data_IF_029016059813
#
_entry.id   IF_029016059813
#
_cell.length_a   1.000
_cell.length_b   1.000
_cell.length_c   1.000
_cell.angle_alpha   90.00
_cell.angle_beta   90.00
_cell.angle_gamma   90.00
#
_symmetry.space_group_name_H-M   'P 1'
#
loop_
_entity.id
_entity.type
_entity.pdbx_description
1 polymer ?
#
# COMPACT_ATOMS: atom_id res chain seq x y z
N UNK A 1 2.49 26.37 -68.39
CA UNK A 1 2.30 27.40 -67.14
C UNK A 1 4.48 26.92 -66.59
N UNK A 2 5.08 28.04 -66.73
CA UNK A 2 6.35 27.72 -66.26
C UNK A 2 7.58 28.35 -65.54
N UNK A 3 8.00 28.03 -64.50
CA UNK A 3 8.53 28.67 -63.28
C UNK A 3 8.94 29.87 -63.65
N UNK A 4 9.01 30.88 -64.67
CA UNK A 4 9.06 32.19 -64.59
C UNK A 4 8.19 33.07 -64.20
N UNK A 5 7.34 32.45 -63.62
CA UNK A 5 5.32 33.09 -63.32
C UNK A 5 5.34 32.78 -61.73
N UNK A 6 6.02 32.00 -61.13
CA UNK A 6 6.50 32.09 -59.89
C UNK A 6 7.87 32.72 -58.98
N UNK A 7 8.38 33.13 -59.97
CA UNK A 7 9.38 34.12 -59.39
C UNK A 7 9.09 35.70 -59.67
N UNK A 8 7.98 35.99 -60.38
CA UNK A 8 7.34 37.58 -60.46
C UNK A 8 6.44 37.87 -59.36
N UNK A 9 6.25 36.57 -58.44
CA UNK A 9 4.97 36.63 -57.32
C UNK A 9 6.06 36.86 -55.61
N UNK A 10 7.32 36.73 -56.11
CA UNK A 10 8.28 36.65 -54.57
C UNK A 10 9.18 37.78 -54.52
N UNK A 11 8.73 38.83 -56.09
CA UNK A 11 9.60 39.96 -56.51
C UNK A 11 9.34 41.16 -55.64
N UNK A 12 8.28 41.27 -55.30
CA UNK A 12 7.40 42.95 -54.86
C UNK A 12 6.86 42.74 -54.02
N UNK A 13 7.28 42.55 -52.64
CA UNK A 13 6.63 42.67 -51.24
C UNK A 13 7.64 43.34 -50.95
N UNK A 14 8.08 44.40 -51.03
CA UNK A 14 8.29 45.77 -50.16
C UNK A 14 9.32 45.34 -49.40
N UNK A 15 10.48 46.21 -49.38
CA UNK A 15 11.34 47.28 -48.89
C UNK A 15 11.32 47.48 -47.26
N UNK A 16 9.96 47.27 -46.88
CA UNK A 16 9.62 47.67 -45.24
C UNK A 16 10.33 46.73 -44.11
N UNK A 17 10.68 45.69 -44.54
CA UNK A 17 11.39 44.35 -43.48
C UNK A 17 13.21 44.69 -43.87
N UNK A 18 13.53 45.84 -44.37
CA UNK A 18 15.30 45.74 -44.50
C UNK A 18 15.48 47.21 -43.71
N UNK A 19 14.33 48.08 -43.31
CA UNK A 19 14.75 49.01 -42.19
C UNK A 19 14.85 48.29 -40.75
N UNK A 20 14.63 47.28 -40.49
CA UNK A 20 14.42 47.05 -38.68
C UNK A 20 15.72 46.08 -38.96
N UNK A 21 16.47 45.74 -40.07
CA UNK A 21 18.30 44.70 -39.49
C UNK A 21 18.48 46.09 -39.44
N UNK A 22 18.83 47.33 -39.03
CA UNK A 22 19.96 48.38 -39.25
C UNK A 22 20.08 48.97 -37.89
N UNK A 23 18.86 48.30 -36.63
CA UNK A 23 19.78 49.09 -35.50
C UNK A 23 19.60 47.23 -34.07
N UNK A 24 21.19 47.49 -34.06
CA UNK A 24 21.84 46.31 -33.88
C UNK A 24 21.19 46.41 -32.19
N UNK A 25 21.02 44.89 -31.37
CA UNK A 25 21.07 44.40 -30.15
C UNK A 25 21.54 43.28 -30.27
N UNK A 26 22.46 43.29 -29.50
CA UNK A 26 23.65 41.90 -28.68
C UNK A 26 22.72 41.29 -28.43
N UNK A 27 22.96 39.87 -28.67
CA UNK A 27 23.07 38.20 -28.43
C UNK A 27 23.40 38.04 -26.61
N UNK A 28 22.84 38.57 -25.92
CA UNK A 28 23.14 37.76 -24.52
C UNK A 28 21.98 37.05 -24.15
N UNK A 29 21.15 36.07 -24.20
CA UNK A 29 20.44 35.08 -23.25
C UNK A 29 19.99 34.83 -23.05
N UNK A 30 20.45 32.92 -23.78
CA UNK A 30 20.43 31.83 -23.67
C UNK A 30 21.66 31.07 -22.88
N UNK A 31 22.48 31.91 -22.42
CA UNK A 31 23.01 31.00 -21.34
C UNK A 31 22.92 30.78 -20.03
N UNK A 32 22.38 32.38 -19.77
CA UNK A 32 22.19 32.33 -18.05
C UNK A 32 20.55 32.00 -17.90
N UNK A 33 20.14 31.00 -18.81
CA UNK A 33 18.73 30.16 -18.42
C UNK A 33 19.33 28.87 -18.16
N UNK A 34 20.44 28.58 -18.81
CA UNK A 34 20.72 27.21 -17.87
C UNK A 34 21.67 26.85 -16.32
N UNK A 35 22.48 28.13 -16.46
CA UNK A 35 23.00 27.96 -15.08
C UNK A 35 21.70 28.32 -13.78
N UNK A 36 20.52 28.76 -14.13
CA UNK A 36 19.60 28.62 -13.06
C UNK A 36 18.90 27.49 -12.91
N UNK A 37 18.80 27.05 -13.85
CA UNK A 37 18.05 25.75 -13.85
C UNK A 37 19.01 24.80 -13.19
N UNK A 38 20.34 24.77 -13.08
CA UNK A 38 21.32 24.05 -12.42
C UNK A 38 21.47 24.75 -11.01
N UNK A 39 21.25 25.24 -10.59
CA UNK A 39 21.34 26.26 -9.36
C UNK A 39 20.40 26.02 -8.56
N UNK A 40 18.90 26.06 -9.24
CA UNK A 40 17.88 25.13 -8.34
C UNK A 40 18.17 23.52 -7.96
N UNK A 41 18.30 23.23 -9.19
CA UNK A 41 19.07 21.53 -9.00
C UNK A 41 20.08 21.05 -8.09
N UNK A 42 20.56 21.69 -7.54
CA UNK A 42 21.64 21.99 -6.63
C UNK A 42 21.07 22.64 -5.07
N UNK A 43 20.50 23.41 -5.45
CA UNK A 43 19.80 23.79 -4.26
C UNK A 43 18.39 23.20 -3.65
N UNK A 44 17.66 22.46 -4.66
CA UNK A 44 17.37 20.75 -4.15
C UNK A 44 17.99 20.13 -3.65
N UNK A 45 18.81 19.63 -4.46
CA UNK A 45 19.72 18.71 -3.75
C UNK A 45 20.53 18.61 -2.78
N UNK A 46 20.82 20.14 -2.21
CA UNK A 46 21.42 20.34 -0.77
C UNK A 46 19.85 20.78 0.16
N UNK A 47 19.15 20.93 -0.04
CA UNK A 47 17.97 21.10 0.85
C UNK A 47 17.80 19.89 1.07
N UNK A 48 17.24 18.94 0.27
CA UNK A 48 17.19 17.10 0.50
C UNK A 48 18.89 16.32 1.49
N UNK A 49 19.78 17.09 1.06
CA UNK A 49 20.83 16.76 2.14
C UNK A 49 21.45 17.51 3.40
N UNK A 50 20.59 18.46 3.77
CA UNK A 50 20.80 18.99 4.92
C UNK A 50 19.69 18.53 6.11
N UNK A 51 18.46 17.89 5.93
CA UNK A 51 17.47 17.82 6.58
C UNK A 51 17.60 16.20 6.60
N UNK A 52 17.98 15.65 6.40
CA UNK A 52 18.64 14.09 6.76
C UNK A 52 19.25 13.96 7.43
N UNK A 53 19.16 13.44 9.19
CA UNK A 53 20.10 13.61 9.93
C UNK A 53 20.83 11.94 9.59
N UNK A 54 22.49 12.06 9.88
CA UNK A 54 23.72 11.46 9.08
C UNK A 54 23.16 10.24 9.57
N UNK A 55 21.76 9.30 9.14
CA UNK A 55 21.84 8.03 8.97
C UNK A 55 22.16 7.56 7.90
N UNK A 56 23.54 6.90 7.45
CA UNK A 56 24.12 6.41 6.47
C UNK A 56 22.65 5.44 5.99
N UNK A 57 23.01 4.85 4.58
CA UNK A 57 22.27 3.86 3.85
C UNK A 57 22.34 2.88 4.34
N UNK A 58 21.15 2.54 5.99
CA UNK A 58 21.38 1.53 6.44
C UNK A 58 20.79 0.11 5.62
N UNK A 59 21.76 -0.71 6.50
CA UNK A 59 20.86 -2.55 6.00
C UNK A 59 19.84 -2.05 6.29
N UNK A 60 18.66 -2.23 5.28
CA UNK A 60 17.25 -2.64 5.49
C UNK A 60 17.13 -3.17 6.81
N UNK A 61 16.66 -2.48 8.10
CA UNK A 61 16.16 -3.43 9.54
C UNK A 61 15.04 -4.12 9.42
N UNK A 62 15.65 -5.33 8.91
CA UNK A 62 14.59 -6.35 8.85
C UNK A 62 13.48 -5.99 10.24
N UNK A 63 12.52 -6.03 9.92
CA UNK A 63 11.64 -5.43 10.93
C UNK A 63 11.06 -6.98 11.92
N UNK A 64 11.11 -6.30 13.42
CA UNK A 64 11.47 -7.25 14.57
C UNK A 64 10.52 -8.28 14.34
N UNK A 65 10.67 -9.38 14.32
CA UNK A 65 10.09 -10.83 14.98
C UNK A 65 10.03 -11.09 16.18
N UNK A 66 8.73 -11.85 16.13
CA UNK A 66 9.08 -12.60 17.58
C UNK A 66 8.81 -13.93 17.15
N UNK A 67 9.53 -14.94 17.66
CA UNK A 67 9.27 -16.31 17.77
C UNK A 67 8.56 -17.04 19.11
N UNK A 68 7.53 -17.52 19.01
CA UNK A 68 7.33 -17.74 20.50
C UNK A 68 6.08 -19.35 19.86
N UNK A 69 6.41 -19.92 20.56
CA UNK A 69 5.61 -21.73 20.31
C UNK A 69 5.34 -21.86 18.76
N UNK A 70 6.82 -21.90 18.29
CA UNK A 70 6.92 -22.21 16.66
C UNK A 70 6.06 -21.29 16.18
N UNK A 71 5.67 -19.93 16.60
CA UNK A 71 4.85 -19.01 15.86
C UNK A 71 5.84 -18.21 15.25
N UNK A 72 5.83 -17.55 14.01
CA UNK A 72 6.62 -15.77 14.10
C UNK A 72 4.64 -14.42 14.29
N UNK A 73 5.68 -13.33 14.81
CA UNK A 73 5.43 -12.66 15.19
C UNK A 73 5.81 -11.33 14.60
N UNK A 74 5.26 -10.65 14.02
CA UNK A 74 5.72 -9.17 13.60
C UNK A 74 4.86 -7.92 13.61
N UNK A 75 5.54 -6.79 13.94
CA UNK A 75 4.44 -5.61 14.07
C UNK A 75 3.76 -5.40 13.20
N UNK A 76 1.89 -5.27 13.66
CA UNK A 76 0.87 -4.94 12.85
C UNK A 76 1.28 -3.54 12.03
N UNK A 77 1.05 -3.57 11.16
CA UNK A 77 1.44 -2.68 9.65
C UNK A 77 0.69 -1.46 10.09
N UNK A 78 -0.55 -1.53 10.49
CA UNK A 78 -1.37 -0.03 11.00
C UNK A 78 -0.41 0.45 12.45
N UNK A 79 0.68 1.09 12.47
CA UNK A 79 1.44 1.97 13.08
C UNK A 79 1.16 1.53 14.39
N UNK A 80 2.35 1.07 14.96
CA UNK A 80 2.07 0.60 16.56
C UNK A 80 2.11 1.95 16.83
N UNK A 81 2.55 3.42 16.83
CA UNK A 81 2.46 4.54 17.87
C UNK A 81 0.63 4.97 17.79
N UNK A 82 -0.31 4.60 17.04
CA UNK A 82 -2.14 4.41 17.09
C UNK A 82 -2.62 3.39 18.15
N UNK A 83 -1.97 2.44 17.94
CA UNK A 83 -2.35 1.55 18.68
C UNK A 83 -1.49 0.84 19.79
N UNK A 84 -0.19 1.17 20.13
CA UNK A 84 0.00 1.06 21.56
C UNK A 84 -0.43 1.29 22.82
N UNK A 85 -0.74 0.34 23.47
CA UNK A 85 -1.71 0.14 24.74
C UNK A 85 -0.62 0.90 25.68
N UNK A 86 -1.49 2.11 27.02
CA UNK A 86 -0.74 2.03 28.00
C UNK A 86 -0.78 0.81 29.15
N UNK A 87 -1.22 -0.26 29.38
CA UNK A 87 -1.61 -1.16 29.66
C UNK A 87 -1.98 -2.46 29.02
N UNK A 88 -1.11 -3.50 29.81
CA UNK A 88 -1.35 -4.74 29.50
C UNK A 88 -2.43 -5.23 29.07
N UNK A 89 -3.40 -5.80 27.94
CA UNK A 89 -4.28 -6.43 27.91
C UNK A 89 -4.37 -7.82 29.26
N UNK A 90 -5.49 -8.06 29.30
CA UNK A 90 -6.03 -9.27 30.85
C UNK A 90 -5.82 -10.74 29.85
N UNK A 91 -5.39 -11.42 30.73
CA UNK A 91 -4.98 -12.93 30.37
C UNK A 91 -3.40 -12.67 29.51
N UNK A 92 -2.96 -11.92 29.31
CA UNK A 92 -1.15 -11.53 28.51
C UNK A 92 0.02 -11.67 30.08
N UNK A 93 0.71 -12.62 29.51
CA UNK A 93 1.90 -12.87 31.02
C UNK A 93 3.06 -13.15 29.96
N UNK A 94 3.40 -12.13 31.04
CA UNK A 94 5.57 -12.31 30.16
C UNK A 94 5.76 -13.79 30.16
N UNK A 95 6.17 -13.65 28.56
CA UNK A 95 6.58 -14.84 27.82
C UNK A 95 7.65 -15.05 27.51
N UNK A 96 8.65 -13.64 27.27
CA UNK A 96 9.88 -13.66 26.81
C UNK A 96 10.62 -12.34 26.77
N UNK A 97 11.84 -12.18 26.02
CA UNK A 97 12.11 -11.11 25.82
C UNK A 97 12.60 -11.06 23.90
N UNK A 98 12.28 -10.40 23.25
CA UNK A 98 12.83 -10.11 21.89
C UNK A 98 13.83 -8.51 21.50
N UNK A 99 14.51 -8.92 20.57
CA UNK A 99 15.38 -7.36 20.23
C UNK A 99 14.71 -6.13 19.60
N UNK A 100 14.34 -5.11 19.56
CA UNK A 100 13.60 -4.17 19.35
C UNK A 100 14.89 -3.09 18.31
N UNK A 101 15.72 -3.58 17.41
CA UNK A 101 16.28 -2.96 16.69
C UNK A 101 17.29 -1.91 17.55
N UNK A 102 17.62 -0.67 17.69
CA UNK A 102 18.57 0.03 18.24
C UNK A 102 18.31 -0.01 19.93
N UNK A 103 17.07 -0.44 20.39
CA UNK A 103 16.47 0.15 21.70
C UNK A 103 16.80 -1.48 22.59
N UNK A 104 17.35 -2.79 21.56
CA UNK A 104 17.81 -3.54 22.22
C UNK A 104 16.66 -4.56 22.55
N UNK A 105 16.79 -5.28 23.83
CA UNK A 105 16.23 -6.71 24.40
C UNK A 105 14.69 -5.71 25.33
N UNK A 106 13.61 -6.19 24.20
CA UNK A 106 12.23 -5.92 24.96
C UNK A 106 11.57 -6.73 25.52
N UNK A 107 11.10 -6.82 26.80
CA UNK A 107 10.26 -8.05 27.53
C UNK A 107 8.71 -8.12 26.02
N UNK A 108 8.26 -9.31 26.07
CA UNK A 108 6.88 -9.69 25.01
C UNK A 108 6.03 -10.66 26.24
N UNK A 109 4.96 -10.31 26.15
CA UNK A 109 3.72 -11.54 27.03
C UNK A 109 2.81 -11.78 25.44
N UNK A 110 2.15 -12.98 25.94
CA UNK A 110 1.30 -13.32 25.42
C UNK A 110 0.12 -14.14 26.53
N UNK A 111 -0.65 -14.62 25.40
CA UNK A 111 -2.34 -15.00 26.35
C UNK A 111 -2.25 -16.42 25.53
N UNK A 112 -2.11 -18.32 26.04
CA UNK A 112 -2.61 -18.84 25.26
C UNK A 112 -3.88 -18.38 24.78
N UNK A 113 -4.64 -18.20 25.15
CA UNK A 113 -6.53 -17.97 24.75
C UNK A 113 -6.27 -17.22 23.57
N UNK A 114 -5.51 -16.52 23.38
CA UNK A 114 -5.30 -15.31 22.25
C UNK A 114 -3.90 -15.70 21.30
N UNK A 115 -3.91 -17.15 20.48
CA UNK A 115 -2.52 -17.46 19.74
C UNK A 115 -2.35 -16.50 18.95
N UNK A 116 -2.78 -15.31 18.32
CA UNK A 116 -2.53 -15.11 16.93
C UNK A 116 -1.69 -13.81 17.01
N UNK A 117 -2.02 -12.95 18.24
CA UNK A 117 -0.77 -11.62 18.56
C UNK A 117 -0.38 -11.78 20.10
N UNK A 118 0.67 -11.16 20.10
CA UNK A 118 1.45 -10.96 21.36
C UNK A 118 1.55 -9.69 21.86
N UNK A 119 2.19 -9.33 22.83
CA UNK A 119 2.02 -7.47 23.05
C UNK A 119 3.69 -7.89 23.51
N UNK A 120 4.50 -6.34 22.89
CA UNK A 120 5.77 -5.87 22.93
C UNK A 120 6.20 -4.71 23.72
N UNK A 121 6.46 -4.86 24.94
CA UNK A 121 6.55 -3.60 25.68
C UNK A 121 7.83 -2.98 25.20
N UNK A 122 7.78 -1.68 24.60
CA UNK A 122 8.85 -0.83 23.85
C UNK A 122 8.95 0.58 23.86
N UNK A 123 9.67 1.27 23.33
CA UNK A 123 9.77 2.61 23.22
C UNK A 123 9.03 3.03 21.81
N UNK A 124 7.63 3.82 21.75
CA UNK A 124 6.75 4.01 21.13
C UNK A 124 7.18 5.36 20.65
N UNK A 125 7.68 5.60 19.09
CA UNK A 125 7.59 6.56 18.59
C UNK A 125 6.78 7.55 17.83
N UNK A 126 6.17 8.65 18.06
CA UNK A 126 4.70 9.39 17.40
C UNK A 126 5.19 9.82 16.09
N UNK A 127 4.85 9.96 15.66
CA UNK A 127 5.03 10.56 13.76
C UNK A 127 4.96 11.77 14.04
N UNK A 128 4.01 12.50 15.01
CA UNK A 128 4.84 13.84 15.77
C UNK A 128 5.81 13.62 15.93
N UNK A 129 6.67 14.76 16.21
CA UNK A 129 7.98 14.94 16.00
C UNK A 129 8.25 15.52 17.42
N UNK A 130 7.16 16.42 17.85
CA UNK A 130 6.72 17.37 19.04
C UNK A 130 6.18 16.94 19.63
N UNK A 131 5.99 15.29 19.77
CA UNK A 131 5.67 14.04 20.80
C UNK A 131 7.01 13.11 21.35
N UNK A 132 7.08 13.49 22.92
CA UNK A 132 8.41 12.68 22.82
C UNK A 132 8.09 11.21 23.16
N UNK A 133 9.42 10.19 22.77
CA UNK A 133 9.03 8.89 22.81
C UNK A 133 8.14 8.02 24.41
N UNK A 134 7.22 7.34 24.00
CA UNK A 134 6.45 6.78 24.93
C UNK A 134 6.68 5.57 25.36
N UNK A 135 6.90 4.67 26.57
CA UNK A 135 6.85 2.98 26.94
C UNK A 135 5.48 2.63 26.10
N UNK A 136 5.30 1.81 25.52
CA UNK A 136 3.88 1.22 25.77
C UNK A 136 3.92 -0.26 25.09
N UNK A 137 2.92 -0.94 25.09
CA UNK A 137 2.83 -2.39 24.60
C UNK A 137 1.95 -2.28 23.15
N UNK A 138 2.86 -2.90 22.37
CA UNK A 138 2.76 -2.70 20.95
C UNK A 138 2.31 -4.07 20.82
N UNK A 139 1.19 -4.55 20.00
CA UNK A 139 0.89 -5.36 18.87
C UNK A 139 1.48 -6.15 17.94
N UNK A 140 2.19 -7.32 18.37
CA UNK A 140 2.69 -8.08 16.99
C UNK A 140 1.91 -9.15 16.82
N UNK A 141 1.19 -9.39 15.37
CA UNK A 141 0.43 -10.67 14.96
C UNK A 141 0.91 -11.59 14.26
N UNK A 142 0.15 -12.56 14.13
CA UNK A 142 0.61 -14.08 13.69
C UNK A 142 1.26 -13.05 11.71
N UNK A 143 2.32 -13.74 11.81
CA UNK A 143 3.10 -12.64 10.21
C UNK A 143 1.87 -13.45 9.24
N UNK A 144 1.05 -14.58 9.15
CA UNK A 144 0.08 -15.21 8.30
C UNK A 144 -0.83 -13.95 7.92
N UNK A 145 -1.42 -13.25 9.58
CA UNK A 145 -2.37 -12.24 9.08
C UNK A 145 -1.79 -10.66 8.70
N UNK A 146 -0.33 -10.01 8.84
CA UNK A 146 0.22 -9.16 8.83
C UNK A 146 -0.56 -8.55 7.60
N UNK A 147 -1.21 -7.89 7.49
CA UNK A 147 -1.74 -6.88 6.35
C UNK A 147 -2.85 -7.62 4.99
N UNK A 148 -2.75 -9.22 5.84
CA UNK A 148 -3.48 -9.55 5.03
C UNK A 148 -5.59 -9.22 5.21
N UNK A 149 -6.19 -9.33 4.32
CA UNK A 149 -6.94 -8.56 4.20
C UNK A 149 -8.56 -9.91 3.75
N UNK A 150 -8.92 -9.94 4.87
CA UNK A 150 -9.96 -11.06 5.46
C UNK A 150 -11.37 -10.49 5.45
N UNK A 151 -12.09 -11.88 5.50
CA UNK A 151 -13.64 -11.46 5.71
C UNK A 151 -14.39 -12.50 5.98
N UNK A 152 -15.20 -12.63 7.23
CA UNK A 152 -15.49 -14.17 7.56
C UNK A 152 -17.18 -13.26 6.86
N UNK A 153 -17.46 -14.81 6.76
CA UNK A 153 -19.06 -14.41 5.92
C UNK A 153 -19.96 -16.18 6.20
N UNK A 154 -20.74 -15.92 7.00
CA UNK A 154 -21.38 -17.20 7.58
C UNK A 154 -20.41 -18.37 8.11
N UNK A 155 -19.57 -17.71 9.19
CA UNK A 155 -18.63 -18.69 9.90
C UNK A 155 -17.36 -19.33 8.35
N UNK A 156 -17.46 -19.19 7.48
CA UNK A 156 -16.31 -19.13 6.31
C UNK A 156 -15.60 -18.24 6.88
N UNK A 157 -13.94 -18.20 6.39
CA UNK A 157 -12.88 -17.18 6.31
C UNK A 157 -13.01 -16.74 4.47
N UNK A 158 -12.62 -15.83 4.21
CA UNK A 158 -12.30 -15.99 2.90
C UNK A 158 -11.01 -14.36 2.99
N UNK A 159 -9.62 -14.56 2.15
CA UNK A 159 -8.84 -13.89 1.84
C UNK A 159 -8.47 -13.25 0.60
N UNK A 160 -8.20 -12.11 0.72
CA UNK A 160 -8.28 -11.57 -1.09
C UNK A 160 -6.87 -11.92 -1.40
N UNK A 161 -7.36 -11.98 -2.92
CA UNK A 161 -5.97 -12.25 -3.75
C UNK A 161 -5.10 -12.27 -3.78
N UNK A 162 -5.38 -10.79 -3.38
CA UNK A 162 -3.80 -9.92 -3.62
C UNK A 162 -2.87 -10.51 -2.39
N UNK A 163 -3.50 -10.64 -0.82
CA UNK A 163 -3.29 -11.10 0.19
C UNK A 163 -2.61 -12.51 0.09
N UNK A 164 -3.44 -13.43 -0.38
CA UNK A 164 -3.02 -14.98 -0.54
C UNK A 164 -1.80 -15.15 -0.43
N UNK A 165 -1.06 -15.72 0.34
CA UNK A 165 0.68 -16.53 0.53
C UNK A 165 0.10 -18.13 -0.54
N UNK A 166 1.09 -17.99 -1.33
CA UNK A 166 1.16 -19.23 -2.35
C UNK A 166 2.57 -19.74 -2.52
N UNK A 167 3.45 -19.16 -1.80
CA UNK A 167 4.83 -19.39 -2.21
C UNK A 167 5.20 -20.82 -1.90
N UNK A 168 4.36 -21.69 -1.07
CA UNK A 168 4.80 -22.90 -0.73
C UNK A 168 4.06 -23.94 -0.08
N UNK A 169 3.82 -24.83 -0.85
CA UNK A 169 2.65 -25.93 -0.81
C UNK A 169 1.91 -26.24 0.52
N UNK A 170 2.90 -26.30 1.85
CA UNK A 170 2.40 -26.67 2.99
C UNK A 170 1.85 -25.42 3.96
N UNK A 171 1.85 -23.98 3.43
CA UNK A 171 1.50 -23.13 3.78
C UNK A 171 0.47 -22.10 2.81
N UNK A 172 0.49 -23.01 2.06
CA UNK A 172 -0.95 -21.54 1.06
C UNK A 172 -2.22 -21.43 1.74
N UNK A 173 -2.47 -20.14 1.31
CA UNK A 173 -3.62 -19.81 2.28
C UNK A 173 -5.59 -19.89 1.64
N UNK A 174 -4.60 -20.52 0.25
CA UNK A 174 -6.26 -20.93 -0.59
C UNK A 174 -5.65 -22.33 -1.54
N UNK A 175 -6.40 -22.77 -2.20
CA UNK A 175 -5.64 -24.62 -2.56
C UNK A 175 -5.74 -23.66 -4.08
N UNK A 176 -4.58 -24.27 -4.51
CA UNK A 176 -4.02 -23.64 -5.47
C UNK A 176 -4.96 -23.74 -6.83
N UNK A 177 -5.34 -25.01 -6.75
CA UNK A 177 -6.29 -25.14 -8.34
C UNK A 177 -8.05 -24.21 -7.77
N UNK A 178 -7.88 -23.52 -6.34
CA UNK A 178 -8.96 -22.53 -6.63
C UNK A 178 -8.53 -21.44 -7.12
N UNK A 179 -7.02 -21.22 -6.37
CA UNK A 179 -6.72 -19.65 -6.78
C UNK A 179 -6.54 -19.81 -8.29
N UNK A 180 -6.03 -20.41 -8.99
CA UNK A 180 -5.74 -20.94 -10.48
C UNK A 180 -6.60 -20.54 -11.12
N UNK A 181 -7.93 -21.19 -10.68
CA UNK A 181 -9.51 -21.33 -11.14
C UNK A 181 -10.09 -19.67 -11.06
N UNK A 182 -10.14 -19.21 -9.90
CA UNK A 182 -10.74 -17.43 -9.74
C UNK A 182 -9.72 -16.31 -10.80
N UNK A 183 -8.35 -16.76 -10.80
CA UNK A 183 -7.32 -16.09 -11.27
C UNK A 183 -7.70 -15.83 -12.41
N UNK A 184 -7.98 -17.18 -13.33
CA UNK A 184 -8.08 -17.19 -14.89
C UNK A 184 -9.54 -16.46 -15.25
N UNK A 185 -10.52 -16.33 -14.40
CA UNK A 185 -12.01 -16.33 -14.65
C UNK A 185 -12.32 -14.65 -14.19
N UNK A 186 -11.79 -14.36 -13.00
CA UNK A 186 -11.78 -12.59 -12.66
C UNK A 186 -10.90 -12.05 -12.16
N UNK A 187 -9.74 -12.76 -12.55
CA UNK A 187 -8.19 -12.08 -12.26
C UNK A 187 -8.25 -11.83 -10.62
N UNK A 188 -7.58 -11.16 -9.79
CA UNK A 188 -7.48 -10.39 -8.51
C UNK A 188 -8.00 -9.57 -8.09
N UNK A 189 -8.37 -8.69 -9.61
CA UNK A 189 -9.34 -7.84 -9.13
C UNK A 189 -9.76 -7.49 -10.62
N UNK A 190 -11.54 -6.68 -10.96
CA UNK A 190 -11.83 -6.55 -12.37
C UNK A 190 -12.51 -5.19 -12.53
N UNK A 191 -12.83 -3.78 -13.40
CA UNK A 191 -13.48 -3.10 -13.82
C UNK A 191 -15.11 -3.40 -14.06
N UNK A 192 -15.86 -2.86 -13.61
CA UNK A 192 -17.63 -2.96 -13.61
C UNK A 192 -18.13 -3.35 -12.72
N UNK A 193 -19.38 -3.56 -13.51
CA UNK A 193 -20.95 -4.41 -12.42
C UNK A 193 -20.01 -5.58 -12.01
N UNK A 194 -20.87 -5.79 -10.93
CA UNK A 194 -20.93 -7.17 -10.08
C UNK A 194 -21.70 -8.34 -11.24
N UNK A 195 -20.89 -9.23 -11.37
CA UNK A 195 -21.23 -10.44 -12.40
C UNK A 195 -22.66 -10.99 -12.18
N UNK A 196 -23.66 -11.82 -13.52
CA UNK A 196 -25.08 -11.91 -12.74
C UNK A 196 -24.94 -13.11 -11.59
N UNK A 197 -26.13 -12.74 -10.72
CA UNK A 197 -26.25 -13.85 -9.85
C UNK A 197 -25.39 -13.24 -8.39
N UNK A 198 -24.26 -12.73 -8.35
CA UNK A 198 -23.57 -12.06 -7.54
C UNK A 198 -24.88 -10.88 -6.66
N UNK A 199 -25.24 -10.97 -5.31
CA UNK A 199 -26.40 -10.39 -4.33
C UNK A 199 -25.20 -9.38 -3.24
N UNK A 200 -25.79 -8.34 -3.59
CA UNK A 200 -24.66 -7.33 -2.33
C UNK A 200 -25.43 -8.09 -0.73
N UNK A 201 -24.04 -7.91 0.21
CA UNK A 201 -24.65 -8.47 1.65
C UNK A 201 -24.48 -7.29 2.47
N UNK A 202 -24.09 -6.21 2.08
CA UNK A 202 -23.81 -5.19 2.56
C UNK A 202 -22.53 -4.75 3.31
N UNK A 203 -22.38 -3.89 4.28
CA UNK A 203 -21.49 -3.63 4.92
C UNK A 203 -20.78 -4.71 6.56
N UNK A 204 -19.61 -5.03 6.07
CA UNK A 204 -18.97 -5.47 7.08
C UNK A 204 -18.78 -5.28 8.31
N UNK A 205 -19.21 -5.95 9.48
CA UNK A 205 -18.94 -5.39 10.61
C UNK A 205 -17.12 -5.74 10.90
N UNK A 206 -16.56 -4.34 11.32
CA UNK A 206 -15.19 -3.55 11.24
C UNK A 206 -14.39 -4.65 12.37
N UNK A 207 -13.44 -5.26 12.71
CA UNK A 207 -12.65 -6.07 13.44
C UNK A 207 -11.86 -5.34 13.94
N UNK A 208 -11.26 -4.37 13.02
CA UNK A 208 -10.00 -3.87 13.11
C UNK A 208 -8.99 -4.22 12.44
N UNK A 209 -7.40 -3.70 12.07
CA UNK A 209 -6.65 -4.04 11.34
C UNK A 209 -5.82 -5.47 11.83
N UNK A 210 -5.38 -6.35 11.05
CA UNK A 210 -4.50 -7.66 11.16
C UNK A 210 -4.77 -8.16 12.11
N UNK A 211 -6.59 -8.20 12.24
CA UNK A 211 -7.45 -9.42 13.01
C UNK A 211 -7.94 -10.50 12.64
N UNK A 212 -8.65 -11.31 12.91
CA UNK A 212 -9.23 -12.26 12.13
C UNK A 212 -10.72 -12.39 13.04
N UNK A 213 -11.34 -12.21 11.49
CA UNK A 213 -12.82 -11.90 11.51
C UNK A 213 -13.88 -12.81 11.56
N UNK A 214 -15.00 -12.59 12.41
CA UNK A 214 -15.57 -13.39 13.20
C UNK A 214 -16.95 -13.64 13.25
N UNK A 215 -17.91 -14.25 12.73
CA UNK A 215 -19.21 -13.74 12.92
C UNK A 215 -20.17 -14.26 11.70
N UNK A 216 -21.24 -13.61 11.38
CA UNK A 216 -22.07 -13.67 10.26
C UNK A 216 -21.87 -13.03 9.18
N UNK A 217 -21.49 -12.07 9.15
CA UNK A 217 -20.77 -10.99 7.64
C UNK A 217 -19.49 -9.57 8.68
N UNK A 218 -18.35 -9.87 8.67
CA UNK A 218 -17.41 -9.43 9.00
C UNK A 218 -15.74 -8.98 8.70
N UNK A 219 -14.98 -8.25 8.42
CA UNK A 219 -13.92 -7.93 7.63
C UNK A 219 -12.80 -7.15 8.57
N UNK A 220 -11.60 -8.02 8.87
CA UNK A 220 -10.46 -6.74 9.24
C UNK A 220 -10.25 -5.61 8.17
N UNK A 221 -10.61 -5.20 7.36
CA UNK A 221 -10.90 -4.28 6.33
C UNK A 221 -12.62 -3.72 6.46
N UNK A 222 -12.72 -2.32 6.02
CA UNK A 222 -14.31 -1.69 5.54
C UNK A 222 -14.90 -2.20 4.70
N UNK A 223 -15.29 -2.93 4.07
CA UNK A 223 -16.02 -3.16 2.56
C UNK A 223 -17.28 -3.15 2.97
N UNK A 224 -17.93 -3.15 1.38
CA UNK A 224 -19.07 -3.81 1.18
C UNK A 224 -18.83 -5.22 0.40
N UNK A 225 -19.57 -6.12 0.66
CA UNK A 225 -19.15 -7.76 0.04
C UNK A 225 -20.24 -7.86 -0.36
N UNK A 226 -19.91 -8.78 -1.56
CA UNK A 226 -20.90 -9.78 -2.70
C UNK A 226 -20.79 -11.16 -2.38
N UNK A 227 -22.11 -11.70 -2.33
CA UNK A 227 -21.57 -13.35 -2.83
C UNK A 227 -22.55 -13.67 -3.72
N UNK A 228 -22.57 -14.98 -4.44
CA UNK A 228 -23.19 -16.08 -5.25
C UNK A 228 -23.22 -17.04 -4.41
N UNK A 229 -24.48 -17.13 -4.66
CA UNK A 229 -25.06 -18.29 -3.67
C UNK A 229 -24.91 -19.63 -4.23
N UNK A 230 -24.43 -19.82 -5.53
CA UNK A 230 -24.17 -21.32 -6.36
C UNK A 230 -22.54 -20.99 -6.14
N UNK A 231 -21.37 -20.17 -5.83
CA UNK A 231 -20.13 -20.05 -5.60
C UNK A 231 -20.01 -19.67 -4.31
N UNK A 232 -19.75 -20.55 -3.30
CA UNK A 232 -19.26 -20.43 -2.05
C UNK A 232 -18.33 -20.01 -1.43
N UNK A 233 -17.07 -20.63 -2.43
CA UNK A 233 -15.75 -20.80 -2.71
C UNK A 233 -15.12 -19.09 -2.95
N UNK A 234 -15.99 -17.79 -3.26
CA UNK A 234 -15.51 -16.56 -3.69
C UNK A 234 -16.43 -15.84 -3.18
N UNK A 235 -16.06 -14.55 -2.50
CA UNK A 235 -16.61 -13.51 -2.06
C UNK A 235 -16.08 -11.86 -2.90
N UNK A 236 -16.99 -11.34 -3.53
CA UNK A 236 -16.16 -10.19 -4.24
C UNK A 236 -16.96 -8.57 -3.49
N UNK A 237 -15.21 -8.20 -3.06
CA UNK A 237 -15.09 -6.98 -2.55
C UNK A 237 -15.50 -5.70 -3.37
N UNK A 238 -16.36 -5.00 -3.05
CA UNK A 238 -16.04 -3.58 -3.98
C UNK A 238 -15.46 -2.46 -3.55
N UNK A 239 -14.99 -1.98 -4.77
CA UNK A 239 -13.59 -1.21 -4.62
C UNK A 239 -13.24 -0.36 -5.52
N UNK A 240 -12.72 0.50 -5.44
CA UNK A 240 -12.65 1.85 -6.00
C UNK A 240 -10.79 2.46 -6.15
N UNK A 241 -9.97 2.03 -7.36
CA UNK A 241 -8.70 2.99 -7.69
C UNK A 241 -8.86 3.77 -8.67
N UNK A 242 -7.67 4.55 -8.88
CA UNK A 242 -7.26 5.67 -9.45
C UNK A 242 -6.06 5.41 -10.96
N UNK A 243 -6.20 5.50 -11.74
CA UNK A 243 -5.22 5.51 -12.55
C UNK A 243 -4.60 6.98 -13.20
N UNK A 244 -3.80 6.96 -13.61
CA UNK A 244 -3.29 8.20 -13.92
C UNK A 244 -2.55 8.02 -15.83
N UNK A 245 -2.97 8.24 -16.42
CA UNK A 245 -2.10 8.07 -17.89
C UNK A 245 -1.48 9.24 -18.58
N UNK A 246 -0.08 9.62 -18.66
CA UNK A 246 0.44 10.88 -19.30
C UNK A 246 -0.64 11.21 -20.74
N UNK A 247 -1.49 9.93 -21.16
CA UNK A 247 -2.34 10.69 -22.38
C UNK A 247 -3.70 11.12 -22.24
N UNK A 248 -4.21 11.08 -20.95
CA UNK A 248 -5.08 11.70 -20.29
C UNK A 248 -5.12 13.01 -19.40
N UNK A 249 -3.75 13.26 -19.13
CA UNK A 249 -2.92 14.37 -18.27
C UNK A 249 -4.52 14.57 -16.91
N UNK A 250 -4.53 13.26 -16.63
CA UNK A 250 -6.32 13.60 -15.85
C UNK A 250 -6.07 12.04 -14.86
N UNK A 251 -6.49 12.44 -13.72
CA UNK A 251 -6.94 11.17 -12.21
C UNK A 251 -8.24 10.43 -13.11
N UNK A 252 -8.33 9.22 -13.50
CA UNK A 252 -9.52 8.31 -13.84
C UNK A 252 -9.40 7.60 -12.59
N UNK A 253 -10.91 7.67 -11.97
CA UNK A 253 -11.76 6.44 -10.81
C UNK A 253 -12.14 5.37 -11.72
N UNK A 254 -11.36 3.92 -11.24
CA UNK A 254 -12.42 2.82 -11.75
C UNK A 254 -13.25 2.45 -10.56
N UNK A 255 -14.20 1.73 -10.94
CA UNK A 255 -15.28 0.99 -9.89
C UNK A 255 -14.87 -0.43 -10.10
N UNK A 256 -15.15 -1.27 -9.47
CA UNK A 256 -14.97 -2.82 -9.99
C UNK A 256 -14.92 -3.62 -8.59
N UNK A 257 -14.39 -4.66 -8.69
CA UNK A 257 -14.35 -5.79 -7.39
C UNK A 257 -12.92 -5.96 -7.27
N UNK A 258 -12.64 -6.83 -6.16
CA UNK A 258 -11.79 -7.63 -5.74
C UNK A 258 -12.10 -8.85 -5.55
N UNK A 259 -11.67 -10.02 -5.61
CA UNK A 259 -11.82 -11.05 -5.35
C UNK A 259 -10.52 -11.79 -4.26
N UNK A 260 -11.69 -12.25 -3.14
CA UNK A 260 -11.49 -12.71 -2.12
C UNK A 260 -11.70 -14.59 -2.06
N UNK A 261 -10.82 -15.26 -2.13
CA UNK A 261 -11.07 -16.65 -1.89
C UNK A 261 -11.43 -17.26 -0.79
N UNK A 262 -12.18 -18.21 -0.36
CA UNK A 262 -12.56 -19.41 0.52
C UNK A 262 -10.72 -19.63 1.14
N UNK A 263 -10.62 -19.60 2.30
CA UNK A 263 -9.06 -19.54 2.89
C UNK A 263 -9.60 -21.02 3.04
N UNK A 264 -8.16 -21.78 3.21
CA UNK A 264 -8.19 -22.89 3.14
C UNK A 264 -6.73 -23.38 4.44
N UNK A 265 -5.87 -22.24 4.66
CA UNK A 265 -4.48 -22.51 5.16
C UNK A 265 -4.79 -22.72 6.65
N UNK A 266 -3.68 -22.80 7.29
CA UNK A 266 -3.35 -23.04 8.58
C UNK A 266 -4.01 -21.81 9.17
N UNK A 267 -4.67 -21.89 10.51
CA UNK A 267 -4.60 -21.28 11.46
C UNK A 267 -3.64 -22.00 12.60
N UNK A 268 -2.94 -20.86 13.44
CA UNK A 268 -2.44 -21.79 14.61
C UNK A 268 -3.36 -22.28 15.60
#
# INVERSE_FOLDING_TARGET
>A
MTKEQLFEVIGEAEEVYVRDAAEGKKHKAAWVRWCALAACLALAVGTVLWQVPPGGAGEQEIPPIVTYNGVEYMESGYASYRTALSELPAGYVLAGTTVMGQQGECPFYANPEEPLWVYVYCTVYSTNSYEPPKMGYVRFVDVRLRSAEMICYNGQLYIGMMSANLWSSENNDVEQELYDALEAEYSKAFEGEAPEGFVCLGEVEYTGPDTLPSGELAGNIKAVVWAHPDRPELLLKETYWHSFTEQEMQETRHHGFEVFALYTGPLA
#
